data_IF_193599211008
#
_entry.id   IF_193599211008
#
_cell.length_a   1.000
_cell.length_b   1.000
_cell.length_c   1.000
_cell.angle_alpha   90.00
_cell.angle_beta   90.00
_cell.angle_gamma   90.00
#
_symmetry.space_group_name_H-M   'P 1'
#
loop_
_entity.id
_entity.type
_entity.pdbx_description
1 polymer ?
#
# COMPACT_ATOMS: atom_id res chain seq x y z
N UNK A 1 4.51 10.40 4.91
CA UNK A 1 6.34 10.42 5.65
C UNK A 1 6.52 9.06 4.61
N UNK A 2 8.19 9.38 3.89
CA UNK A 2 8.85 8.35 3.28
C UNK A 2 9.86 7.77 4.70
N UNK A 3 9.94 6.37 3.86
CA UNK A 3 11.17 5.85 4.83
C UNK A 3 12.08 4.88 3.89
N UNK A 4 13.47 4.40 4.47
CA UNK A 4 14.61 3.85 3.43
C UNK A 4 14.87 2.68 3.56
N UNK A 5 15.04 1.84 3.03
CA UNK A 5 16.02 0.81 3.52
C UNK A 5 16.92 0.63 2.85
N UNK A 6 17.84 -0.06 2.77
CA UNK A 6 18.73 0.01 1.59
C UNK A 6 20.18 -0.93 2.05
N UNK A 7 20.80 -1.42 1.28
CA UNK A 7 21.93 -2.35 1.34
C UNK A 7 22.95 -2.16 0.27
N UNK A 8 24.40 -3.19 0.26
CA UNK A 8 25.42 -2.67 -0.73
C UNK A 8 24.70 -2.41 -2.39
N UNK A 9 23.50 -3.00 -2.63
CA UNK A 9 23.14 -3.06 -4.29
C UNK A 9 21.97 -2.00 -4.47
N UNK A 10 21.16 -1.84 -3.50
CA UNK A 10 19.88 -1.13 -3.96
C UNK A 10 19.11 -0.32 -2.61
N UNK A 11 19.03 0.67 -3.18
CA UNK A 11 18.13 2.14 -2.20
C UNK A 11 16.43 1.67 -2.94
N UNK A 12 16.02 1.91 -1.34
CA UNK A 12 14.33 1.57 -1.35
C UNK A 12 14.00 2.44 -0.65
N UNK A 13 12.81 2.99 -0.95
CA UNK A 13 12.10 3.92 -0.25
C UNK A 13 10.55 3.73 -0.30
N UNK A 14 9.78 3.56 0.79
CA UNK A 14 8.09 3.38 0.79
C UNK A 14 7.19 4.77 1.84
N UNK A 15 6.14 5.01 1.15
CA UNK A 15 5.63 5.69 1.92
C UNK A 15 4.47 5.14 3.10
N UNK A 16 4.78 5.73 3.88
CA UNK A 16 3.44 5.29 5.07
C UNK A 16 2.69 5.49 4.40
N UNK A 17 1.77 6.20 3.57
CA UNK A 17 0.52 6.51 3.28
C UNK A 17 0.44 5.25 2.25
N UNK A 18 -0.43 4.49 2.21
CA UNK A 18 -0.76 2.55 1.77
C UNK A 18 0.56 1.86 1.94
N UNK A 19 1.45 1.86 2.29
CA UNK A 19 2.79 1.42 2.46
C UNK A 19 2.95 1.82 1.33
N UNK A 20 3.07 1.73 0.67
CA UNK A 20 3.33 2.00 -0.74
C UNK A 20 4.98 1.92 -1.24
N UNK A 21 5.33 1.24 -2.06
CA UNK A 21 6.68 1.24 -2.25
C UNK A 21 6.88 2.07 -3.33
N UNK A 22 7.69 3.53 -3.29
CA UNK A 22 8.17 4.43 -4.14
C UNK A 22 9.02 4.29 -4.46
N UNK A 23 10.20 3.64 -4.42
CA UNK A 23 11.63 4.47 -5.51
C UNK A 23 12.41 2.67 -5.02
N UNK A 24 12.73 2.20 -6.31
CA UNK A 24 13.84 1.27 -6.36
C UNK A 24 14.81 2.09 -7.16
N UNK A 25 16.14 1.85 -6.97
CA UNK A 25 17.56 2.47 -7.68
C UNK A 25 18.53 1.71 -6.82
N UNK A 26 19.09 1.06 -8.17
CA UNK A 26 20.54 0.78 -8.04
C UNK A 26 21.36 1.48 -7.82
N UNK A 27 21.83 0.40 -7.19
CA UNK A 27 23.39 1.57 -6.27
C UNK A 27 24.56 2.00 -7.43
N UNK A 28 24.41 1.19 -8.57
CA UNK A 28 26.01 1.23 -9.10
C UNK A 28 26.27 1.69 -10.31
N UNK A 29 24.90 1.55 -10.54
CA UNK A 29 24.47 2.42 -11.79
C UNK A 29 23.70 3.87 -11.79
N UNK A 30 23.05 4.15 -10.93
CA UNK A 30 22.24 5.23 -10.47
C UNK A 30 20.71 4.97 -10.90
N UNK A 31 20.34 3.47 -11.71
CA UNK A 31 19.41 3.37 -12.36
C UNK A 31 18.31 3.18 -11.51
N UNK A 32 16.98 3.73 -11.83
CA UNK A 32 15.33 4.28 -11.49
C UNK A 32 14.78 2.54 -11.99
N UNK A 33 14.59 1.94 -11.37
CA UNK A 33 13.67 0.70 -11.58
C UNK A 33 11.99 0.58 -11.39
N UNK A 34 11.41 1.65 -10.66
CA UNK A 34 10.18 1.15 -10.59
C UNK A 34 9.61 2.81 -11.66
N UNK A 35 8.34 2.96 -11.80
CA UNK A 35 7.67 3.91 -12.25
C UNK A 35 7.55 5.04 -11.42
N UNK A 36 8.05 6.52 -11.98
CA UNK A 36 8.18 7.62 -11.52
C UNK A 36 7.01 8.64 -10.66
N UNK A 37 5.57 7.37 -10.77
CA UNK A 37 4.42 8.34 -10.37
C UNK A 37 4.23 9.21 -11.18
N UNK A 38 4.42 9.71 -12.47
CA UNK A 38 4.03 10.82 -13.11
C UNK A 38 2.67 10.93 -13.08
N UNK A 39 2.10 11.96 -12.48
CA UNK A 39 0.53 12.16 -12.31
C UNK A 39 -0.10 12.48 -13.69
N UNK A 40 0.54 12.93 -14.95
CA UNK A 40 0.08 13.05 -16.12
C UNK A 40 -0.59 11.50 -17.07
N UNK A 41 0.16 10.53 -16.15
CA UNK A 41 -0.63 8.67 -17.33
C UNK A 41 -0.81 8.55 -15.65
N UNK A 42 -0.25 7.85 -14.35
CA UNK A 42 -0.40 7.17 -13.46
C UNK A 42 0.42 7.99 -12.13
N UNK A 43 -0.45 8.55 -11.12
CA UNK A 43 0.16 8.81 -9.94
C UNK A 43 0.56 7.89 -8.83
N UNK A 44 0.09 6.87 -8.82
CA UNK A 44 0.35 5.48 -7.96
C UNK A 44 1.53 5.00 -8.67
N UNK A 45 2.50 3.66 -7.93
CA UNK A 45 3.72 3.31 -8.20
C UNK A 45 3.32 1.52 -8.24
N UNK A 46 3.53 1.22 -7.00
CA UNK A 46 3.38 -0.10 -6.66
C UNK A 46 1.86 0.00 -5.44
N UNK A 47 0.88 0.19 -5.61
CA UNK A 47 -0.33 0.35 -4.23
C UNK A 47 -0.67 -0.90 -4.45
N UNK A 48 -1.09 -1.20 -3.06
CA UNK A 48 -1.73 -2.23 -2.22
C UNK A 48 -2.94 -2.38 -2.11
N UNK A 49 -3.55 -3.52 -2.87
CA UNK A 49 -4.98 -3.95 -3.42
C UNK A 49 -5.23 -4.54 -2.51
N UNK A 50 -6.15 -3.58 -1.39
CA UNK A 50 -7.36 -4.24 -0.37
C UNK A 50 -8.45 -3.52 0.07
N UNK A 51 -9.50 -4.15 0.71
CA UNK A 51 -10.28 -5.52 0.33
C UNK A 51 -10.09 -6.05 -0.73
N UNK A 52 -10.35 -5.11 -1.76
CA UNK A 52 -10.57 -6.05 -3.20
C UNK A 52 -9.90 -5.73 -4.33
N UNK A 53 -9.50 -6.16 -5.44
CA UNK A 53 -8.90 -6.00 -6.46
C UNK A 53 -10.15 -5.91 -7.80
N UNK A 54 -9.52 -4.40 -8.58
CA UNK A 54 -10.01 -4.23 -9.36
C UNK A 54 -11.62 -3.72 -9.28
N UNK A 55 -12.66 -3.69 -9.95
CA UNK A 55 -14.00 -2.88 -9.83
C UNK A 55 -14.98 -4.13 -9.40
N UNK A 56 -15.75 -4.11 -8.14
CA UNK A 56 -16.59 -4.85 -8.04
C UNK A 56 -17.87 -4.32 -9.25
N UNK A 57 -19.56 -4.91 -9.34
CA UNK A 57 -20.04 -4.57 -10.06
C UNK A 57 -20.78 -3.76 -9.78
N UNK A 58 -21.12 -2.55 -10.45
CA UNK A 58 -22.02 -1.19 -9.70
C UNK A 58 -21.25 -0.60 -8.73
N UNK A 59 -19.97 -1.02 -8.39
CA UNK A 59 -19.38 -0.97 -7.74
C UNK A 59 -19.98 -0.94 -6.18
N UNK A 60 -20.33 -2.55 -5.74
CA UNK A 60 -21.10 -3.19 -4.95
C UNK A 60 -20.65 -3.82 -4.57
N UNK A 61 -20.51 -4.59 -2.95
CA UNK A 61 -20.25 -6.24 -2.63
C UNK A 61 -21.37 -5.99 -1.58
N UNK A 62 -22.12 -7.40 -1.63
CA UNK A 62 -23.05 -8.50 -0.34
C UNK A 62 -22.31 -9.10 0.26
N UNK A 63 -22.31 -8.84 1.33
CA UNK A 63 -21.80 -9.55 2.67
C UNK A 63 -22.66 -9.64 3.47
N UNK A 64 -22.98 -10.84 3.98
CA UNK A 64 -23.97 -11.52 4.76
C UNK A 64 -25.41 -11.01 4.75
N UNK A 65 -25.29 -10.39 3.98
CA UNK A 65 -27.27 -10.00 2.85
C UNK A 65 -27.07 -8.78 2.82
N UNK A 66 -26.44 -8.30 3.22
CA UNK A 66 -25.83 -6.42 3.70
C UNK A 66 -25.07 -5.90 2.11
N UNK A 67 -25.64 -4.84 1.13
CA UNK A 67 -24.89 -4.25 0.63
C UNK A 67 -23.96 -3.24 1.07
N UNK A 68 -22.75 -3.00 0.45
CA UNK A 68 -21.22 -2.44 1.03
C UNK A 68 -21.11 -1.75 -0.36
N UNK A 69 -20.62 -0.57 -0.51
CA UNK A 69 -19.90 0.00 -1.47
C UNK A 69 -18.48 0.05 -1.53
N UNK A 70 -17.99 -0.61 -2.67
CA UNK A 70 -16.66 -0.20 -2.77
C UNK A 70 -15.67 0.44 -3.87
N UNK A 71 -14.64 0.64 -3.42
CA UNK A 71 -14.11 1.47 -4.37
C UNK A 71 -12.56 0.89 -5.24
N UNK A 72 -12.66 0.79 -6.39
CA UNK A 72 -11.31 0.15 -7.46
C UNK A 72 -10.16 -0.16 -6.42
N UNK A 73 -9.75 -1.19 -6.35
CA UNK A 73 -9.03 -1.45 -5.71
C UNK A 73 -8.98 -1.73 -4.01
N UNK A 74 -9.92 -1.21 -3.41
CA UNK A 74 -10.33 -1.31 -2.03
C UNK A 74 -9.57 0.39 -1.48
N UNK A 75 -9.35 0.37 -0.54
CA UNK A 75 -9.25 1.58 0.40
C UNK A 75 -7.73 1.62 0.77
N UNK A 76 -6.94 0.28 1.10
CA UNK A 76 -5.52 0.13 1.79
C UNK A 76 -4.66 1.43 1.14
N UNK A 77 -4.52 1.70 -0.06
CA UNK A 77 -3.72 2.56 -0.91
C UNK A 77 -3.74 4.12 -0.75
N UNK A 78 -4.83 4.27 0.41
CA UNK A 78 -5.51 5.99 0.41
C UNK A 78 -5.23 5.69 2.05
N UNK A 79 -4.84 5.13 2.26
CA UNK A 79 -4.55 4.88 3.95
C UNK A 79 -2.83 4.92 4.46
N UNK A 80 -3.17 5.75 6.16
CA UNK A 80 -1.71 5.93 6.29
C UNK A 80 -1.51 4.89 7.55
N UNK A 81 -0.84 3.73 7.26
CA UNK A 81 -0.02 2.83 7.32
C UNK A 81 1.19 3.08 8.78
N UNK A 82 0.92 2.58 10.08
CA UNK A 82 1.71 2.74 11.08
C UNK A 82 2.80 1.67 10.50
N UNK A 83 4.14 2.50 10.75
CA UNK A 83 5.29 1.73 10.58
C UNK A 83 5.71 1.33 12.21
N UNK A 84 5.75 0.29 12.22
CA UNK A 84 5.81 -0.24 13.45
C UNK A 84 7.32 -1.01 13.75
N UNK A 85 8.40 -1.36 12.54
CA UNK A 85 9.98 -2.00 12.69
C UNK A 85 10.30 -0.97 11.65
N UNK A 86 11.30 -0.30 11.98
CA UNK A 86 12.17 0.73 11.09
C UNK A 86 13.60 0.08 11.63
N UNK A 87 14.67 -0.48 9.88
CA UNK A 87 15.77 -1.17 10.59
C UNK A 87 16.59 -0.90 9.04
N UNK A 88 17.85 -1.17 9.41
CA UNK A 88 18.54 -0.85 7.73
C UNK A 88 18.04 -1.45 6.54
N UNK A 89 17.67 -2.52 6.79
CA UNK A 89 17.33 -3.63 5.88
C UNK A 89 15.76 -4.28 5.75
N UNK A 90 15.01 -3.81 6.77
CA UNK A 90 13.73 -3.72 7.33
C UNK A 90 12.78 -2.68 7.52
N UNK A 91 11.51 -2.76 6.70
CA UNK A 91 10.26 -2.14 7.38
C UNK A 91 9.40 -2.67 7.33
N UNK A 92 8.42 -2.26 8.66
CA UNK A 92 6.95 -3.20 8.38
C UNK A 92 5.91 -2.62 8.92
N UNK A 93 4.61 -2.62 8.46
CA UNK A 93 3.89 -1.51 8.57
C UNK A 93 2.67 -2.27 8.96
N UNK A 94 1.59 -1.57 9.85
CA UNK A 94 0.44 -2.44 9.95
C UNK A 94 -0.76 -1.22 9.20
N UNK A 95 -1.88 -2.14 9.25
CA UNK A 95 -3.22 -1.32 9.12
C UNK A 95 -4.36 -1.96 9.59
N UNK A 96 -4.54 -1.53 11.01
CA UNK A 96 -5.73 -1.94 11.32
C UNK A 96 -7.19 -1.14 11.03
N UNK A 97 -8.11 -1.60 11.23
CA UNK A 97 -9.62 -1.93 11.29
C UNK A 97 -10.16 -0.77 12.38
N UNK A 98 -11.27 0.02 11.09
CA UNK A 98 -11.80 0.64 12.20
C UNK A 98 -12.82 1.57 11.58
N UNK A 99 -13.61 2.84 12.44
CA UNK A 99 -15.10 2.33 11.42
C UNK A 99 -15.33 3.13 10.75
N UNK A 100 -14.43 3.97 9.97
CA UNK A 100 -14.93 4.07 9.01
C UNK A 100 -14.38 2.67 7.80
N UNK A 101 -12.94 1.88 7.78
CA UNK A 101 -13.05 0.94 6.99
C UNK A 101 -14.61 0.51 7.06
N UNK A 102 -15.13 -0.15 8.60
CA UNK A 102 -16.06 -1.18 8.46
C UNK A 102 -17.48 -0.68 8.08
N UNK A 103 -17.42 0.83 7.25
CA UNK A 103 -18.70 1.17 6.56
C UNK A 103 -18.18 0.32 4.64
N UNK A 104 -17.27 0.20 4.60
CA UNK A 104 -16.65 -0.78 3.22
C UNK A 104 -16.65 -1.92 3.20
N UNK A 105 -16.00 -2.56 4.32
CA UNK A 105 -15.64 -3.75 4.67
C UNK A 105 -16.13 -4.26 6.44
N UNK A 106 -16.83 -5.00 6.75
CA UNK A 106 -17.66 -5.25 8.31
C UNK A 106 -17.13 -6.16 8.92
N UNK A 107 -15.44 -6.53 8.44
CA UNK A 107 -14.36 -7.01 9.45
C UNK A 107 -13.50 -6.64 10.35
N UNK A 108 -13.71 -7.36 11.26
CA UNK A 108 -12.10 -6.87 11.71
C UNK A 108 -10.61 -7.17 11.08
N UNK A 109 -9.69 -6.60 11.38
CA UNK A 109 -8.63 -7.04 10.44
C UNK A 109 -7.26 -6.35 10.72
N UNK A 110 -6.36 -6.87 10.55
CA UNK A 110 -5.04 -6.38 10.78
C UNK A 110 -4.14 -6.68 9.23
N UNK A 111 -3.91 -5.68 8.90
CA UNK A 111 -3.27 -5.91 7.11
C UNK A 111 -1.78 -5.25 7.62
N UNK A 112 -0.89 -6.72 7.70
CA UNK A 112 0.73 -6.14 8.14
C UNK A 112 1.23 -6.35 6.62
N UNK A 113 2.10 -5.54 5.99
CA UNK A 113 2.97 -5.13 5.09
C UNK A 113 5.12 -5.15 5.39
N UNK A 114 5.47 -6.01 4.86
CA UNK A 114 6.92 -6.29 4.93
C UNK A 114 7.50 -6.03 3.59
N UNK A 115 8.57 -5.22 3.88
CA UNK A 115 9.11 -5.01 3.03
C UNK A 115 11.00 -5.30 3.66
N UNK A 116 11.86 -6.16 2.97
CA UNK A 116 13.24 -6.56 3.26
C UNK A 116 13.91 -6.74 2.15
N UNK A 117 15.31 -7.42 2.65
CA UNK A 117 15.86 -8.10 1.59
C UNK A 117 15.98 -9.36 1.99
#
# INVERSE_FOLDING_TARGET
>A
MNRKIENHFLYVEVSDRGAELMRIMRKDTGAEILWNGDPAFWSYRSPILFPNVGSTWQKKMKINGKEYQTRQHGFAREKEFTCVEEGTEKLRYRLMSDEETRKYYPFDFVLWVEFGY
#
